data_IF_591927110033
#
_entry.id   IF_591927110033
#
_cell.length_a   1.000
_cell.length_b   1.000
_cell.length_c   1.000
_cell.angle_alpha   90.00
_cell.angle_beta   90.00
_cell.angle_gamma   90.00
#
_symmetry.space_group_name_H-M   'P 1'
#
loop_
_entity.id
_entity.type
_entity.pdbx_description
1 polymer ?
#
# COMPACT_ATOMS: atom_id res chain seq x y z
N UNK A 1 6.46 13.92 27.31
CA UNK A 1 5.56 13.25 26.43
C UNK A 1 4.56 12.59 26.39
N UNK A 2 3.59 12.50 26.41
CA UNK A 2 2.63 10.60 26.22
C UNK A 2 3.34 10.25 26.02
N UNK A 3 3.62 8.83 27.08
CA UNK A 3 3.87 7.53 25.61
C UNK A 3 2.89 6.92 24.66
N UNK A 4 3.59 6.82 23.32
CA UNK A 4 2.85 6.53 21.97
C UNK A 4 2.10 5.78 22.45
N UNK A 5 0.85 5.25 22.26
CA UNK A 5 0.23 4.00 22.68
C UNK A 5 0.57 2.91 22.01
N UNK A 6 0.80 2.79 20.62
CA UNK A 6 0.97 1.76 19.76
C UNK A 6 2.78 1.03 20.30
N UNK A 7 3.35 2.01 21.48
CA UNK A 7 4.83 1.29 21.33
C UNK A 7 4.29 0.02 22.44
N UNK A 8 3.24 -0.09 22.72
CA UNK A 8 3.22 -1.45 23.84
C UNK A 8 1.60 -2.42 23.14
N UNK A 9 1.10 -2.22 21.82
CA UNK A 9 -0.20 -2.23 21.40
C UNK A 9 0.24 -3.68 21.12
N UNK A 10 0.05 -4.58 20.96
CA UNK A 10 -0.36 -6.05 20.18
C UNK A 10 -1.42 -6.13 19.39
N UNK A 11 -0.62 -6.18 18.11
CA UNK A 11 -1.13 -5.66 16.46
C UNK A 11 -1.29 -6.97 15.75
N UNK A 12 -2.50 -7.54 15.90
CA UNK A 12 -3.32 -9.33 15.11
C UNK A 12 -3.25 -8.44 13.58
N UNK A 13 -3.16 -8.87 12.42
CA UNK A 13 -3.44 -8.83 10.96
C UNK A 13 -4.56 -10.05 10.80
N UNK A 14 -6.08 -9.25 10.64
CA UNK A 14 -6.74 -10.10 10.02
C UNK A 14 -7.22 -9.98 8.49
N UNK A 15 -7.43 -10.94 7.86
CA UNK A 15 -7.47 -11.34 6.80
C UNK A 15 -8.47 -11.52 6.22
N UNK A 16 -9.77 -10.63 5.92
CA UNK A 16 -11.41 -10.52 6.34
C UNK A 16 -11.55 -12.01 5.27
N UNK A 17 -11.18 -12.09 4.48
CA UNK A 17 -11.86 -13.76 3.26
C UNK A 17 -11.53 -14.71 4.25
N UNK A 18 -10.54 -15.14 4.72
CA UNK A 18 -10.09 -16.45 5.65
C UNK A 18 -10.98 -16.11 6.94
N UNK A 19 -11.08 -15.03 7.32
CA UNK A 19 -10.93 -15.17 9.49
C UNK A 19 -12.29 -15.76 9.58
N UNK A 20 -13.48 -14.90 9.10
CA UNK A 20 -14.89 -15.43 9.65
C UNK A 20 -16.11 -15.59 8.63
N UNK A 21 -16.68 -16.15 8.17
CA UNK A 21 -17.64 -15.88 7.33
C UNK A 21 -19.13 -16.22 8.07
N UNK A 22 -19.76 -14.38 8.51
CA UNK A 22 -20.83 -14.98 9.07
C UNK A 22 -22.28 -14.88 7.99
N UNK A 23 -22.46 -15.15 6.71
CA UNK A 23 -23.23 -14.78 5.81
C UNK A 23 -23.61 -16.68 4.86
N UNK A 24 -22.36 -17.52 5.47
CA UNK A 24 -22.60 -18.75 4.92
C UNK A 24 -22.25 -19.00 3.53
N UNK A 25 -21.48 -18.26 2.65
CA UNK A 25 -21.44 -18.29 1.31
C UNK A 25 -20.02 -18.82 0.89
N UNK A 26 -19.12 -18.90 1.81
CA UNK A 26 -17.46 -19.13 1.86
C UNK A 26 -16.25 -18.30 2.09
N UNK A 27 -17.38 -17.03 2.19
CA UNK A 27 -16.27 -16.04 1.76
C UNK A 27 -16.08 -15.24 3.70
N UNK A 28 -15.15 -14.92 3.91
CA UNK A 28 -14.99 -14.08 5.23
C UNK A 28 -15.49 -12.81 4.86
N UNK A 29 -16.13 -11.80 5.70
CA UNK A 29 -17.26 -10.53 5.96
C UNK A 29 -16.43 -9.92 6.93
N UNK A 30 -16.80 -8.87 7.00
CA UNK A 30 -16.85 -7.64 8.41
C UNK A 30 -17.78 -7.88 9.42
N UNK A 31 -19.05 -8.21 9.22
CA UNK A 31 -19.98 -8.94 10.32
C UNK A 31 -19.31 -10.53 10.61
N UNK A 32 -18.62 -10.88 9.80
CA UNK A 32 -17.96 -11.98 11.02
C UNK A 32 -16.56 -11.73 11.94
N UNK A 33 -15.89 -10.65 11.31
CA UNK A 33 -15.24 -10.05 12.13
C UNK A 33 -15.58 -9.34 13.28
N UNK A 34 -16.41 -8.52 13.30
CA UNK A 34 -17.32 -8.01 14.29
C UNK A 34 -18.01 -9.43 15.15
N UNK A 35 -18.17 -10.18 14.80
CA UNK A 35 -18.81 -11.32 15.54
C UNK A 35 -17.52 -12.14 16.39
N UNK A 36 -16.40 -11.74 16.45
CA UNK A 36 -15.09 -12.18 16.77
C UNK A 36 -14.09 -11.60 17.59
N UNK A 37 -14.73 -10.45 17.42
CA UNK A 37 -14.03 -9.19 18.16
C UNK A 37 -13.79 -9.71 20.07
N UNK A 38 -14.68 -10.35 20.67
CA UNK A 38 -14.66 -10.79 21.96
C UNK A 38 -13.67 -11.90 22.16
N UNK A 39 -13.51 -12.71 21.22
CA UNK A 39 -12.39 -13.27 20.94
C UNK A 39 -11.06 -12.62 20.85
N UNK A 40 -11.09 -11.81 19.99
CA UNK A 40 -9.51 -11.18 19.80
C UNK A 40 -9.42 -10.08 20.78
N UNK A 41 -10.53 -9.85 21.59
CA UNK A 41 -10.05 -9.10 22.72
C UNK A 41 -9.74 -9.76 24.25
N UNK A 42 -10.26 -10.95 24.25
CA UNK A 42 -9.88 -12.40 25.49
C UNK A 42 -8.49 -12.43 25.00
N UNK A 43 -7.79 -12.52 23.68
CA UNK A 43 -6.38 -12.90 22.93
C UNK A 43 -5.72 -12.06 23.47
N UNK A 44 -6.15 -10.55 24.17
CA UNK A 44 -5.15 -9.64 24.68
C UNK A 44 -5.21 -8.65 23.14
N UNK A 45 -5.35 -8.85 21.90
CA UNK A 45 -5.49 -7.38 21.20
C UNK A 45 -5.60 -6.47 21.11
N UNK A 46 -4.96 -5.28 20.80
CA UNK A 46 -5.08 -4.00 21.50
C UNK A 46 -5.35 -3.65 20.41
N UNK A 47 -5.29 -3.98 18.65
CA UNK A 47 -5.10 -3.37 17.62
C UNK A 47 -5.51 -4.76 16.62
N UNK A 48 -6.61 -4.42 15.66
CA UNK A 48 -6.51 -4.88 14.48
C UNK A 48 -6.14 -4.66 13.32
N UNK A 49 -5.09 -4.85 12.33
CA UNK A 49 -4.87 -4.66 11.27
C UNK A 49 -5.66 -5.53 10.02
N UNK A 50 -6.54 -4.26 9.08
CA UNK A 50 -7.14 -5.12 8.70
C UNK A 50 -6.45 -5.24 7.19
N UNK A 51 -6.72 -5.97 6.60
CA UNK A 51 -6.00 -6.21 5.00
C UNK A 51 -6.96 -5.71 4.38
N UNK A 52 -7.01 -4.99 3.17
CA UNK A 52 -7.54 -4.67 2.36
C UNK A 52 -9.15 -4.88 2.26
N UNK A 53 -10.07 -4.27 2.35
CA UNK A 53 -11.31 -4.57 2.08
C UNK A 53 -12.18 -3.35 1.29
N UNK A 54 -11.40 -2.42 0.80
CA UNK A 54 -11.78 -1.88 -0.50
C UNK A 54 -12.52 -2.40 -1.38
N UNK A 55 -13.03 -1.64 -2.56
CA UNK A 55 -13.43 -2.19 -3.93
C UNK A 55 -12.46 -2.36 -4.51
N UNK A 56 -12.61 -3.78 -5.24
CA UNK A 56 -11.19 -4.22 -5.68
C UNK A 56 -11.85 -5.07 -6.54
N UNK A 57 -11.09 -5.36 -7.96
CA UNK A 57 -11.74 -6.20 -8.91
C UNK A 57 -11.03 -8.04 -8.77
N UNK A 58 -10.08 -7.75 -7.07
CA UNK A 58 -9.38 -8.99 -6.71
C UNK A 58 -8.06 -9.44 -7.89
N UNK A 59 -7.49 -8.90 -8.42
CA UNK A 59 -6.22 -9.41 -9.27
C UNK A 59 -4.90 -9.67 -7.76
N UNK A 60 -4.99 -8.71 -7.40
CA UNK A 60 -3.85 -9.18 -6.06
C UNK A 60 -4.58 -9.29 -4.60
N UNK A 61 -5.79 -9.71 -4.13
CA UNK A 61 -6.40 -9.57 -2.73
C UNK A 61 -6.33 -8.69 -2.38
N UNK A 62 -7.23 -7.75 -3.18
CA UNK A 62 -7.68 -6.32 -2.77
C UNK A 62 -6.78 -5.59 -2.77
N UNK A 63 -5.18 -5.67 -2.92
CA UNK A 63 -4.15 -5.06 -3.36
C UNK A 63 -4.50 -4.09 -4.62
N UNK A 64 -5.02 -4.25 -5.19
CA UNK A 64 -5.55 -3.50 -6.44
C UNK A 64 -6.78 -2.65 -6.92
N UNK A 65 -6.84 -1.74 -5.78
CA UNK A 65 -7.88 -0.96 -5.34
C UNK A 65 -8.18 -0.03 -6.59
N UNK A 66 -9.80 -0.34 -7.07
CA UNK A 66 -10.82 0.55 -7.26
C UNK A 66 -11.91 1.69 -7.17
N UNK A 67 -11.66 1.76 -5.98
CA UNK A 67 -12.59 2.64 -5.48
C UNK A 67 -12.11 3.12 -3.38
N UNK A 68 -11.02 3.37 -3.27
CA UNK A 68 -10.67 3.58 -1.93
C UNK A 68 -11.88 4.33 -1.19
N UNK A 69 -13.62 4.68 -1.39
CA UNK A 69 -13.82 4.89 -0.37
C UNK A 69 -14.91 4.16 0.01
N UNK A 70 -15.01 2.96 -1.10
CA UNK A 70 -16.10 2.19 -0.88
C UNK A 70 -15.90 0.53 -0.04
N UNK A 71 -16.56 -0.39 0.37
CA UNK A 71 -16.12 -1.36 0.69
C UNK A 71 -16.61 -2.35 -0.07
N UNK A 72 -15.79 -3.77 -0.50
CA UNK A 72 -16.03 -4.41 -1.20
C UNK A 72 -17.31 -5.09 -1.13
N UNK A 73 -18.35 -5.64 -2.18
CA UNK A 73 -19.11 -6.12 -1.58
C UNK A 73 -19.18 -7.59 -1.33
N UNK A 74 -18.18 -8.30 -1.47
CA UNK A 74 -17.67 -9.70 -0.94
C UNK A 74 -17.94 -9.36 0.69
N UNK A 75 -17.46 -8.48 1.57
CA UNK A 75 -16.95 -8.40 2.50
C UNK A 75 -18.62 -7.66 3.59
N UNK A 76 -19.17 -7.05 2.20
CA UNK A 76 -20.35 -6.53 3.16
C UNK A 76 -20.41 -4.96 3.19
N UNK A 77 -20.90 -3.88 3.93
CA UNK A 77 -21.12 -2.43 3.33
C UNK A 77 -20.38 -1.68 4.43
N UNK A 78 -20.39 0.09 3.80
CA UNK A 78 -19.84 0.45 4.92
C UNK A 78 -20.58 0.95 5.77
N UNK A 79 -21.62 0.57 6.04
CA UNK A 79 -22.45 0.43 7.33
C UNK A 79 -21.84 -0.72 8.03
N UNK A 80 -21.43 -1.57 7.92
CA UNK A 80 -20.87 -2.96 8.51
C UNK A 80 -19.79 -2.71 8.76
N UNK A 81 -18.66 -1.93 8.35
CA UNK A 81 -17.39 -1.47 8.49
C UNK A 81 -17.76 -0.19 10.04
N UNK A 82 -18.49 0.80 9.47
CA UNK A 82 -19.26 1.55 10.50
C UNK A 82 -19.15 0.66 12.08
N UNK A 83 -19.89 -0.51 11.78
CA UNK A 83 -20.31 -1.09 12.72
C UNK A 83 -19.19 -2.24 13.65
N UNK A 84 -18.19 -2.53 12.93
CA UNK A 84 -17.01 -3.00 13.24
C UNK A 84 -16.46 -2.39 13.83
N UNK A 85 -15.73 -0.49 13.38
CA UNK A 85 -15.20 0.72 13.83
C UNK A 85 -15.67 0.70 15.44
N UNK A 86 -16.80 0.94 15.61
CA UNK A 86 -17.58 1.26 16.99
C UNK A 86 -17.67 0.12 17.62
N UNK A 87 -17.97 -1.02 17.53
CA UNK A 87 -17.81 -2.48 17.98
C UNK A 87 -16.36 -2.87 18.78
N UNK A 88 -15.75 -2.29 17.65
CA UNK A 88 -14.21 -2.71 17.98
C UNK A 88 -13.45 -1.16 19.08
N UNK A 89 -13.87 -0.48 19.03
CA UNK A 89 -13.78 0.76 19.74
C UNK A 89 -14.64 0.77 21.37
N UNK A 90 -15.70 0.03 21.17
CA UNK A 90 -16.43 -0.22 22.83
C UNK A 90 -15.29 -1.40 23.38
N UNK A 91 -14.75 -2.14 23.36
CA UNK A 91 -13.73 -3.02 23.52
C UNK A 91 -12.45 -2.99 23.79
N UNK A 92 -11.90 -1.11 23.53
CA UNK A 92 -10.96 -1.23 23.42
C UNK A 92 -9.62 -1.31 22.34
N UNK A 93 -9.91 -1.90 21.67
CA UNK A 93 -9.47 -1.92 20.07
C UNK A 93 -9.62 -1.28 18.99
N UNK A 94 -8.30 -1.33 18.57
CA UNK A 94 -8.16 -0.08 17.30
C UNK A 94 -8.43 -1.30 16.07
N UNK A 95 -8.67 -0.10 15.20
CA UNK A 95 -8.58 -0.51 13.59
C UNK A 95 -7.52 0.39 13.02
N UNK A 96 -6.63 -0.32 12.22
CA UNK A 96 -5.65 0.43 11.08
C UNK A 96 -6.06 -0.41 10.14
N UNK A 97 -5.87 0.35 8.71
CA UNK A 97 -6.43 0.01 7.59
C UNK A 97 -5.25 -0.42 6.81
N UNK A 98 -4.68 -0.69 5.64
CA UNK A 98 -4.13 -1.06 4.38
C UNK A 98 -4.50 0.17 4.17
N UNK A 99 -3.02 1.22 3.35
CA UNK A 99 -3.05 2.34 2.41
C UNK A 99 -2.45 1.57 1.36
N UNK A 100 -2.87 1.70 0.52
CA UNK A 100 -2.55 1.52 -0.88
C UNK A 100 -2.00 2.21 -1.86
N UNK A 101 -1.00 2.95 -1.79
CA UNK A 101 -1.17 4.48 -2.83
C UNK A 101 -0.11 4.12 -3.56
N UNK A 102 1.14 3.19 -3.91
CA UNK A 102 1.79 3.19 -4.55
C UNK A 102 1.56 2.99 -6.21
N UNK A 103 0.04 2.23 -5.89
CA UNK A 103 -0.41 1.89 -7.39
C UNK A 103 -1.85 1.41 -6.78
N UNK A 104 -2.87 1.75 -8.26
CA UNK A 104 -4.40 1.40 -7.87
C UNK A 104 -4.88 0.31 -8.92
N UNK A 105 -6.05 -0.03 -8.85
CA UNK A 105 -6.57 -0.81 -9.77
C UNK A 105 -6.21 -0.02 -11.14
N UNK A 106 -6.09 -0.68 -12.76
CA UNK A 106 -6.82 -0.62 -13.82
C UNK A 106 -7.95 0.43 -14.09
N UNK A 107 -8.73 -0.34 -13.05
CA UNK A 107 -10.21 0.21 -12.97
C UNK A 107 -10.81 0.93 -12.11
N UNK A 108 -9.75 1.47 -11.51
CA UNK A 108 -9.89 2.84 -11.31
C UNK A 108 -10.21 4.00 -11.96
N UNK A 109 -11.85 4.98 -11.22
CA UNK A 109 -11.98 6.14 -12.38
C UNK A 109 -10.66 6.87 -12.85
N UNK A 110 -9.61 7.38 -11.79
CA UNK A 110 -8.59 8.13 -12.13
C UNK A 110 -7.71 7.34 -13.58
N UNK A 111 -7.76 5.86 -13.12
CA UNK A 111 -6.50 5.24 -14.63
C UNK A 111 -7.60 5.26 -15.64
N UNK A 112 -8.66 5.02 -15.77
CA UNK A 112 -9.90 4.89 -16.53
C UNK A 112 -9.47 6.15 -17.54
N UNK A 113 -10.01 7.22 -16.61
CA UNK A 113 -9.70 8.63 -17.25
C UNK A 113 -8.39 8.88 -17.88
N UNK A 114 -7.13 8.62 -17.52
CA UNK A 114 -5.90 8.92 -17.73
C UNK A 114 -5.64 8.27 -19.32
N UNK A 115 -5.94 6.62 -19.16
CA UNK A 115 -5.79 6.30 -20.66
C UNK A 115 -6.36 6.52 -21.70
N UNK A 116 -7.57 7.38 -21.73
CA UNK A 116 -8.75 8.22 -22.29
C UNK A 116 -7.81 9.15 -23.70
N UNK A 117 -6.95 9.87 -23.33
CA UNK A 117 -6.06 10.91 -23.76
C UNK A 117 -4.98 11.37 -23.16
N UNK A 118 -3.99 11.67 -24.30
CA UNK A 118 -2.74 12.28 -23.77
C UNK A 118 -2.70 13.65 -22.88
N UNK A 119 -3.81 14.31 -22.94
CA UNK A 119 -4.09 15.50 -22.63
C UNK A 119 -5.38 15.74 -21.87
N UNK A 120 -5.80 14.28 -21.02
CA UNK A 120 -6.33 14.30 -19.80
C UNK A 120 -6.04 14.65 -18.24
N UNK A 121 -6.99 15.18 -17.65
CA UNK A 121 -6.45 15.58 -16.26
C UNK A 121 -5.92 15.23 -15.79
N UNK A 122 -6.49 13.74 -15.94
CA UNK A 122 -5.77 12.39 -14.98
C UNK A 122 -4.51 11.68 -15.81
N UNK A 123 -4.04 12.40 -16.87
CA UNK A 123 -2.96 11.62 -17.51
C UNK A 123 -1.89 11.35 -16.57
N UNK A 124 -1.08 12.16 -15.81
CA UNK A 124 0.17 12.98 -15.36
C UNK A 124 -0.50 11.98 -13.45
N UNK A 125 -1.95 11.13 -13.03
CA UNK A 125 -1.82 10.39 -11.92
C UNK A 125 -1.12 9.23 -12.17
N UNK A 126 -0.42 8.95 -13.49
CA UNK A 126 -0.07 7.72 -13.28
C UNK A 126 1.54 8.40 -14.37
N UNK A 127 2.18 6.94 -14.30
CA UNK A 127 3.70 7.04 -14.57
C UNK A 127 3.66 6.46 -16.30
N UNK A 128 3.88 7.61 -17.13
CA UNK A 128 3.13 7.25 -18.52
C UNK A 128 4.63 7.40 -19.26
N UNK A 129 5.51 6.55 -20.31
CA UNK A 129 6.21 7.03 -21.45
C UNK A 129 6.26 6.83 -22.62
N UNK A 130 6.68 7.41 -23.51
CA UNK A 130 6.53 6.99 -24.62
C UNK A 130 7.80 6.03 -25.53
N UNK A 131 6.89 4.79 -25.84
CA UNK A 131 8.14 3.80 -26.55
C UNK A 131 9.47 4.02 -26.90
N UNK A 132 10.16 3.20 -27.20
CA UNK A 132 11.84 3.25 -27.77
C UNK A 132 11.39 3.37 -29.30
N UNK A 133 12.33 4.09 -29.96
CA UNK A 133 12.17 4.22 -31.43
C UNK A 133 12.10 2.87 -32.27
N UNK A 134 12.59 1.17 -31.56
CA UNK A 134 12.00 0.13 -32.15
C UNK A 134 10.81 0.12 -31.79
N UNK A 135 10.09 0.40 -30.91
CA UNK A 135 8.38 0.22 -30.61
C UNK A 135 8.76 -0.45 -29.09
N UNK A 136 10.31 -1.14 -28.52
CA UNK A 136 9.96 -1.51 -27.45
C UNK A 136 9.52 -0.77 -26.29
N UNK A 137 9.34 -1.21 -24.74
CA UNK A 137 9.58 -0.87 -23.60
C UNK A 137 10.58 0.40 -23.29
N UNK A 138 9.92 1.58 -22.28
CA UNK A 138 11.10 2.60 -22.28
C UNK A 138 12.47 2.21 -21.86
N UNK A 139 12.68 1.07 -20.33
CA UNK A 139 13.17 0.91 -20.31
C UNK A 139 13.36 -1.19 -20.19
N UNK A 140 14.33 -1.93 -19.55
CA UNK A 140 14.10 -3.42 -19.28
C UNK A 140 13.55 -3.82 -18.14
N UNK A 141 13.02 -2.90 -17.18
CA UNK A 141 12.43 -3.48 -15.64
C UNK A 141 11.62 -4.56 -15.88
N UNK A 142 11.65 -5.54 -14.93
CA UNK A 142 11.08 -6.82 -14.40
C UNK A 142 10.01 -6.18 -13.16
N UNK A 143 8.61 -6.66 -13.60
CA UNK A 143 7.62 -6.68 -12.53
C UNK A 143 7.69 -7.44 -11.28
N UNK A 144 7.67 -7.49 -10.57
CA UNK A 144 7.42 -8.61 -9.13
C UNK A 144 6.77 -9.36 -9.03
N UNK A 145 5.78 -9.53 -10.09
CA UNK A 145 5.00 -11.06 -10.16
C UNK A 145 5.55 -11.38 -12.19
N UNK A 146 6.73 -11.32 -12.44
CA UNK A 146 7.26 -11.66 -13.64
C UNK A 146 6.77 -10.92 -14.58
N UNK A 147 7.40 -10.93 -15.74
CA UNK A 147 7.25 -10.26 -17.10
C UNK A 147 7.64 -8.81 -17.01
N UNK A 148 7.87 -8.00 -18.12
CA UNK A 148 7.98 -6.55 -18.07
C UNK A 148 7.51 -5.77 -16.74
N UNK A 149 8.18 -4.56 -16.23
CA UNK A 149 7.17 -3.51 -15.55
C UNK A 149 6.49 -2.70 -16.22
N UNK A 150 6.51 -2.65 -17.64
CA UNK A 150 5.87 -1.64 -18.52
C UNK A 150 4.53 -2.43 -19.39
N UNK A 151 3.39 -1.87 -19.58
CA UNK A 151 2.55 -2.49 -20.17
C UNK A 151 2.13 -1.22 -21.22
N UNK A 152 1.82 -1.97 -22.68
CA UNK A 152 1.72 -0.90 -23.75
C UNK A 152 0.01 -0.69 -23.66
N UNK A 153 -0.11 0.77 -23.88
CA UNK A 153 -1.77 1.17 -23.85
C UNK A 153 -1.94 1.18 -25.73
N UNK A 154 -2.86 0.40 -25.75
CA UNK A 154 -3.17 0.43 -27.75
C UNK A 154 -3.87 1.94 -27.98
N UNK A 155 -4.61 2.83 -27.14
CA UNK A 155 -5.37 3.60 -27.12
C UNK A 155 -4.71 4.81 -27.65
N UNK A 156 -3.25 5.15 -26.45
CA UNK A 156 -2.58 6.04 -26.76
C UNK A 156 -0.91 6.14 -27.11
N UNK A 157 -0.54 4.83 -27.82
CA UNK A 157 0.61 4.45 -28.19
C UNK A 157 1.59 4.79 -27.12
N UNK A 158 1.16 4.66 -25.54
CA UNK A 158 1.99 4.70 -24.66
C UNK A 158 2.07 3.65 -23.93
N UNK A 159 3.39 3.71 -22.55
CA UNK A 159 3.60 2.80 -22.30
C UNK A 159 3.27 2.81 -20.52
N UNK A 160 2.28 2.34 -19.31
CA UNK A 160 2.49 2.75 -18.12
C UNK A 160 3.25 1.48 -17.22
N UNK A 161 3.83 2.16 -16.11
CA UNK A 161 4.46 1.48 -15.17
C UNK A 161 3.78 0.69 -14.69
N UNK A 162 4.29 -0.43 -13.98
CA UNK A 162 3.42 -1.28 -13.14
C UNK A 162 4.58 -2.03 -12.22
N UNK A 163 5.09 -1.46 -11.09
CA UNK A 163 5.55 -2.81 -10.49
C UNK A 163 5.26 -4.07 -10.11
N UNK A 164 3.88 -4.33 -10.12
CA UNK A 164 3.41 -5.27 -9.77
C UNK A 164 2.34 -6.11 -11.22
N UNK A 165 0.84 -6.68 -10.44
CA UNK A 165 0.74 -6.85 -11.68
C UNK A 165 0.11 -6.04 -12.68
N UNK A 166 -0.21 -6.42 -14.15
CA UNK A 166 -0.31 -5.03 -15.35
C UNK A 166 -1.50 -4.34 -15.36
N UNK A 167 -2.50 -5.06 -14.04
CA UNK A 167 -3.70 -4.53 -13.66
C UNK A 167 -3.36 -3.49 -12.71
N UNK A 168 -2.01 -2.96 -11.65
CA UNK A 168 -1.87 -2.25 -11.00
C UNK A 168 -0.78 -1.17 -11.23
N UNK A 169 -1.63 -0.25 -12.08
CA UNK A 169 -0.38 0.68 -12.64
C UNK A 169 0.39 1.86 -11.27
N UNK A 170 1.03 2.30 -11.97
CA UNK A 170 1.83 2.81 -10.53
C UNK A 170 1.31 4.21 -10.47
N UNK A 171 1.22 4.70 -9.19
CA UNK A 171 1.10 6.50 -9.03
C UNK A 171 2.09 7.39 -9.76
N UNK A 172 1.56 8.70 -9.96
CA UNK A 172 2.82 9.44 -10.34
C UNK A 172 3.14 10.47 -9.05
N UNK A 173 3.63 10.57 -7.88
CA UNK A 173 3.89 11.31 -6.25
C UNK A 173 4.44 12.25 -7.02
N UNK A 174 5.10 12.85 -7.79
CA UNK A 174 5.36 13.88 -8.44
C UNK A 174 4.20 14.99 -8.67
N UNK A 175 3.15 14.23 -8.89
CA UNK A 175 1.87 15.06 -9.03
C UNK A 175 1.17 15.60 -8.11
N UNK A 176 1.37 17.10 -7.48
CA UNK A 176 0.75 17.48 -6.65
C UNK A 176 -0.89 17.46 -6.56
N UNK A 177 -1.77 17.02 -7.25
CA UNK A 177 -3.21 16.76 -7.65
C UNK A 177 -2.94 15.49 -7.40
N UNK A 178 -2.71 14.67 -7.45
CA UNK A 178 -2.76 12.75 -6.81
C UNK A 178 -2.30 13.23 -5.21
N UNK A 179 -1.03 13.81 -4.91
CA UNK A 179 -1.41 14.00 -3.29
C UNK A 179 -2.43 14.54 -3.03
N UNK A 180 -2.90 15.54 -3.42
CA UNK A 180 -4.00 16.33 -2.68
C UNK A 180 -5.33 14.81 -2.60
N UNK A 181 -5.00 14.45 -3.88
CA UNK A 181 -6.70 13.11 -3.73
C UNK A 181 -6.17 12.20 -2.65
N UNK A 182 -4.79 11.95 -2.73
CA UNK A 182 -4.59 11.02 -1.75
C UNK A 182 -4.85 11.56 0.10
N UNK A 183 -4.44 12.59 -0.02
CA UNK A 183 -4.33 12.98 1.29
C UNK A 183 -6.32 13.62 2.08
N UNK A 184 -6.78 13.72 0.72
CA UNK A 184 -8.21 14.04 1.57
C UNK A 184 -8.99 12.37 1.57
N UNK A 185 -8.46 11.38 0.65
CA UNK A 185 -8.79 10.06 0.68
C UNK A 185 -8.26 9.69 2.87
N UNK A 186 -7.40 9.68 2.53
CA UNK A 186 -6.73 9.34 4.16
C UNK A 186 -7.74 10.47 5.15
N UNK A 187 -7.91 11.50 5.19
CA UNK A 187 -8.42 12.63 6.00
C UNK A 187 -9.67 11.94 6.19
N UNK A 188 -10.45 11.59 5.06
CA UNK A 188 -11.68 10.71 5.42
C UNK A 188 -11.58 9.49 5.84
N UNK A 189 -10.85 8.76 5.89
CA UNK A 189 -10.68 7.49 6.58
C UNK A 189 -10.61 7.62 7.86
N UNK A 190 -9.84 9.02 8.50
CA UNK A 190 -9.11 9.41 9.67
C UNK A 190 -10.63 10.52 10.43
N UNK A 191 -11.58 10.78 9.42
CA UNK A 191 -12.54 11.42 10.19
C UNK A 191 -13.74 10.15 10.24
N UNK A 192 -13.71 9.05 10.23
CA UNK A 192 -14.63 7.88 9.96
C UNK A 192 -13.75 7.53 11.39
N UNK A 193 -12.74 7.57 12.04
CA UNK A 193 -12.48 7.05 13.30
C UNK A 193 -11.97 6.10 13.03
N UNK A 194 -10.99 5.85 11.99
CA UNK A 194 -10.10 4.97 11.62
C UNK A 194 -8.61 5.48 12.78
N UNK A 195 -7.78 4.06 13.36
CA UNK A 195 -7.01 4.51 14.06
C UNK A 195 -5.42 4.19 13.66
N UNK A 196 -5.40 4.27 12.27
CA UNK A 196 -4.08 4.34 11.60
C UNK A 196 -3.88 3.72 10.31
N UNK A 197 -2.95 3.26 9.26
CA UNK A 197 -2.70 3.31 8.27
C UNK A 197 -1.60 2.08 8.63
N UNK A 198 -1.42 0.85 8.26
CA UNK A 198 -0.01 -0.01 7.42
C UNK A 198 -0.16 0.42 5.78
N UNK A 199 1.21 0.88 5.46
CA UNK A 199 1.65 1.23 4.16
C UNK A 199 2.06 0.69 3.31
N UNK A 200 1.25 0.07 2.54
CA UNK A 200 1.65 -0.68 1.55
C UNK A 200 2.77 -0.25 0.86
N UNK A 201 3.94 -1.21 0.09
CA UNK A 201 4.87 -0.72 -0.63
C UNK A 201 5.52 1.09 -0.57
N UNK A 202 5.67 1.51 0.85
CA UNK A 202 5.08 2.69 0.45
C UNK A 202 6.84 3.80 0.46
N UNK A 203 7.88 2.89 0.53
CA UNK A 203 9.34 3.15 0.23
C UNK A 203 9.05 3.51 -1.25
N UNK A 204 8.49 2.75 -1.99
CA UNK A 204 8.11 2.74 -3.55
C UNK A 204 7.70 4.27 -4.07
N UNK A 205 7.13 4.50 -3.56
CA UNK A 205 5.87 5.84 -4.16
C UNK A 205 7.03 6.94 -4.50
N UNK A 206 8.50 7.17 -4.55
CA UNK A 206 8.94 7.64 -4.99
C UNK A 206 9.78 7.07 -6.54
N UNK A 207 9.92 7.62 -7.59
CA UNK A 207 10.87 7.04 -8.63
C UNK A 207 12.25 8.08 -9.00
N UNK A 208 13.08 7.40 -9.64
CA UNK A 208 13.77 8.07 -10.00
C UNK A 208 13.16 8.99 -11.73
N UNK A 209 13.94 10.04 -12.27
CA UNK A 209 13.40 10.77 -13.51
C UNK A 209 13.49 10.24 -14.53
N UNK A 210 14.92 9.95 -14.41
CA UNK A 210 15.70 8.96 -15.71
C UNK A 210 15.30 7.54 -15.86
N UNK A 211 15.07 7.02 -15.17
CA UNK A 211 14.43 5.67 -14.85
C UNK A 211 15.59 4.40 -16.26
N UNK A 212 16.91 4.49 -16.06
CA UNK A 212 17.77 3.73 -16.76
C UNK A 212 17.50 2.27 -16.85
N UNK A 213 17.89 2.20 -17.71
CA UNK A 213 17.81 -0.06 -17.52
C UNK A 213 18.48 -0.04 -16.51
N UNK A 214 17.57 -1.21 -15.69
CA UNK A 214 18.32 -1.84 -14.55
C UNK A 214 19.10 -2.68 -14.95
N UNK A 215 20.05 -3.55 -13.73
CA UNK A 215 21.21 -4.74 -13.75
C UNK A 215 20.22 -5.49 -14.29
N UNK A 216 20.52 -6.47 -14.85
CA UNK A 216 20.26 -7.92 -15.23
C UNK A 216 20.94 -9.05 -14.65
N UNK A 217 20.28 -10.00 -13.66
CA UNK A 217 20.95 -10.70 -12.70
C UNK A 217 21.05 -11.88 -14.04
N UNK A 218 22.14 -12.65 -13.53
CA UNK A 218 22.40 -14.34 -14.32
C UNK A 218 20.99 -15.05 -14.14
N UNK A 219 20.92 -14.99 -15.59
CA UNK A 219 19.45 -16.30 -16.11
C UNK A 219 18.35 -15.56 -15.69
N UNK A 220 18.12 -14.03 -15.83
CA UNK A 220 17.21 -13.74 -15.65
C UNK A 220 16.68 -12.30 -16.76
N UNK A 221 15.46 -12.40 -17.42
CA UNK A 221 15.04 -11.40 -18.78
C UNK A 221 15.32 -10.34 -18.39
N UNK A 222 14.49 -9.55 -16.95
CA UNK A 222 14.68 -8.41 -16.87
C UNK A 222 15.81 -7.78 -15.93
N UNK A 223 15.38 -6.15 -15.77
CA UNK A 223 16.43 -5.43 -15.26
C UNK A 223 15.47 -5.23 -13.60
N UNK A 224 16.55 -4.94 -12.58
CA UNK A 224 16.05 -4.96 -11.42
C UNK A 224 15.94 -3.11 -11.48
N UNK A 225 14.90 -3.16 -10.99
CA UNK A 225 14.14 -1.55 -10.94
C UNK A 225 14.25 -1.09 -9.28
N UNK A 226 14.73 -2.09 -8.56
CA UNK A 226 14.81 -1.62 -7.02
C UNK A 226 15.60 -0.47 -6.83
N UNK A 227 16.80 -0.38 -7.26
CA UNK A 227 18.21 0.74 -6.80
C UNK A 227 17.19 2.48 -7.39
N UNK A 228 16.43 1.86 -8.45
CA UNK A 228 15.65 3.44 -8.92
C UNK A 228 13.71 3.65 -8.67
N UNK A 229 13.28 2.52 -7.62
CA UNK A 229 12.26 3.19 -7.22
C UNK A 229 12.21 2.59 -5.50
N UNK A 230 13.10 1.97 -4.88
CA UNK A 230 12.98 2.05 -3.62
C UNK A 230 13.81 3.07 -3.43
N UNK A 231 13.15 3.61 -1.74
CA UNK A 231 13.88 4.45 -1.02
C UNK A 231 13.99 5.89 -2.29
N UNK A 232 13.17 5.97 -3.06
CA UNK A 232 13.40 7.51 -3.97
C UNK A 232 14.20 8.32 -4.06
N UNK A 233 14.15 9.58 -4.42
CA UNK A 233 15.13 11.06 -3.79
C UNK A 233 14.00 11.78 -3.60
N UNK A 234 12.74 11.54 -3.69
CA UNK A 234 11.42 12.52 -2.65
C UNK A 234 10.89 11.62 -1.65
N UNK A 235 11.30 10.49 -1.51
CA UNK A 235 10.31 9.28 -0.41
C UNK A 235 9.53 10.15 0.70
N UNK A 236 10.92 10.67 1.52
CA UNK A 236 10.81 11.61 2.28
C UNK A 236 9.99 12.38 2.78
N UNK A 237 10.50 13.71 1.89
CA UNK A 237 9.58 14.94 1.02
C UNK A 237 8.21 14.32 1.06
N UNK A 238 7.51 13.22 0.73
CA UNK A 238 6.37 12.87 0.43
C UNK A 238 6.32 12.60 1.73
N UNK A 239 6.13 12.10 2.37
CA UNK A 239 6.21 11.47 3.86
C UNK A 239 6.08 12.51 5.00
N UNK A 240 6.88 13.47 5.19
CA UNK A 240 7.00 14.35 5.52
C UNK A 240 6.01 15.22 5.00
N UNK A 241 5.22 15.42 3.93
CA UNK A 241 4.37 16.35 3.90
C UNK A 241 3.00 15.26 3.84
N UNK A 242 2.83 14.23 3.59
CA UNK A 242 1.21 13.42 4.58
C UNK A 242 1.82 13.80 5.73
N UNK A 243 2.77 13.83 6.56
CA UNK A 243 2.73 13.52 8.45
C UNK A 243 2.36 15.13 8.30
N UNK A 244 2.67 16.37 7.70
CA UNK A 244 2.12 17.57 8.39
C UNK A 244 0.61 17.62 7.72
N UNK A 245 0.43 17.30 7.16
CA UNK A 245 -0.95 17.56 6.11
C UNK A 245 -2.22 16.30 6.70
N UNK A 246 -1.98 15.37 7.03
CA UNK A 246 -2.52 14.06 7.80
C UNK A 246 -2.72 13.38 8.82
N UNK A 247 -0.94 13.20 9.42
CA UNK A 247 -0.77 12.02 9.92
C UNK A 247 -0.97 12.84 11.52
N UNK A 248 -0.33 13.90 11.65
CA UNK A 248 0.11 14.89 12.68
C UNK A 248 -1.23 15.53 13.32
N UNK A 249 -2.72 15.46 12.21
CA UNK A 249 -3.81 15.99 13.07
C UNK A 249 -4.52 14.73 13.28
N UNK A 250 -4.22 13.26 14.15
CA UNK A 250 -5.11 12.63 14.74
C UNK A 250 -3.88 12.06 15.46
N UNK A 251 -4.33 11.12 16.42
CA UNK A 251 -3.46 10.12 17.56
C UNK A 251 -3.60 8.50 16.56
N UNK A 252 -2.39 8.19 15.55
CA UNK A 252 -2.31 7.31 14.91
C UNK A 252 -1.25 6.37 14.88
N UNK A 253 -1.52 4.92 15.09
CA UNK A 253 -0.56 4.20 14.10
C UNK A 253 0.25 4.52 13.04
N UNK A 254 0.83 4.52 12.24
CA UNK A 254 1.51 4.09 11.21
C UNK A 254 2.82 3.22 10.73
N UNK A 255 2.62 2.14 9.97
CA UNK A 255 3.91 1.28 10.10
C UNK A 255 3.95 1.48 8.42
N UNK A 256 5.08 1.28 8.08
CA UNK A 256 5.63 1.36 6.40
C UNK A 256 5.94 -0.04 6.03
N UNK A 257 5.34 -0.65 5.00
CA UNK A 257 6.04 -1.45 4.04
C UNK A 257 7.51 -1.02 3.53
N UNK A 258 8.66 -1.39 4.21
CA UNK A 258 9.90 -0.69 3.23
C UNK A 258 10.73 -1.66 3.28
N UNK A 259 10.43 -2.41 1.74
CA UNK A 259 11.51 -3.81 1.76
C UNK A 259 12.96 -3.50 1.81
N UNK A 260 13.78 -4.19 1.86
CA UNK A 260 15.36 -3.77 2.08
C UNK A 260 15.54 -2.54 2.51
N UNK A 261 15.86 -1.93 3.50
CA UNK A 261 15.73 -0.62 4.07
C UNK A 261 16.86 -1.38 5.16
N UNK A 262 18.04 -0.38 5.25
CA UNK A 262 19.15 -0.26 5.87
C UNK A 262 18.40 0.13 7.32
N UNK A 263 19.01 -0.39 8.50
CA UNK A 263 19.04 0.13 9.95
C UNK A 263 19.09 2.24 9.53
N UNK A 264 19.80 2.94 9.20
CA UNK A 264 20.26 4.19 8.88
C UNK A 264 19.13 4.43 7.89
N UNK A 265 18.40 4.10 6.42
CA UNK A 265 17.31 4.34 6.03
C UNK A 265 15.73 4.49 6.86
N UNK A 266 15.98 3.35 8.23
CA UNK A 266 14.89 3.12 8.98
C UNK A 266 14.61 4.27 9.52
N UNK A 267 15.55 4.42 10.57
CA UNK A 267 15.75 5.75 11.23
C UNK A 267 15.45 7.38 10.03
N UNK A 268 15.58 7.27 8.62
CA UNK A 268 14.84 8.48 8.66
C UNK A 268 13.23 8.51 8.38
N UNK A 269 12.56 7.24 8.20
CA UNK A 269 11.33 6.60 7.94
C UNK A 269 10.32 6.99 9.30
N UNK A 270 11.03 6.34 10.65
CA UNK A 270 10.63 6.24 12.00
C UNK A 270 11.47 6.66 12.81
N UNK A 271 12.62 7.72 12.97
CA UNK A 271 13.24 8.13 13.67
C UNK A 271 12.16 9.13 14.63
N UNK A 272 12.68 9.18 16.08
CA UNK A 272 12.31 10.53 16.64
C UNK A 272 11.47 11.63 16.35
N UNK A 273 12.66 11.82 15.23
CA UNK A 273 12.48 14.14 14.78
C UNK A 273 12.58 13.48 13.62
N UNK A 274 12.15 11.69 12.57
CA UNK A 274 11.62 12.27 11.03
C UNK A 274 10.50 13.04 10.58
N UNK A 275 9.01 12.86 11.38
CA UNK A 275 8.18 13.60 11.35
C UNK A 275 7.59 12.65 10.33
N UNK A 276 7.77 11.79 9.77
CA UNK A 276 7.04 10.79 8.67
C UNK A 276 5.90 9.68 9.49
N UNK A 277 6.68 7.90 9.76
CA UNK A 277 5.98 7.42 9.99
C UNK A 277 6.26 7.21 11.76
N UNK A 278 5.30 6.09 12.49
CA UNK A 278 5.49 5.82 13.87
C UNK A 278 6.39 4.49 13.84
N UNK A 279 6.34 3.38 12.54
CA UNK A 279 7.62 2.43 12.66
C UNK A 279 7.50 1.69 11.06
N UNK A 280 8.49 1.44 10.99
CA UNK A 280 8.65 0.47 9.87
C UNK A 280 8.34 -1.36 9.46
N UNK A 281 8.47 -1.86 8.71
CA UNK A 281 8.73 -3.59 8.78
C UNK A 281 10.35 -3.67 8.02
N UNK A 282 10.48 -5.08 8.68
CA UNK A 282 11.62 -5.31 8.64
C UNK A 282 11.52 -6.69 8.06
N UNK A 283 12.29 -6.66 7.02
CA UNK A 283 12.18 -8.03 5.94
C UNK A 283 13.47 -8.38 6.05
N UNK A 284 14.41 -8.53 6.51
CA UNK A 284 16.12 -8.92 6.09
C UNK A 284 15.59 -10.40 6.89
N UNK A 285 15.18 -11.07 7.86
CA UNK A 285 14.75 -12.25 8.36
C UNK A 285 14.65 -12.88 8.14
N UNK A 286 13.65 -12.40 6.69
CA UNK A 286 12.63 -13.24 5.92
C UNK A 286 13.61 -13.70 4.52
N UNK A 287 14.84 -13.33 4.29
CA UNK A 287 15.56 -13.36 3.32
C UNK A 287 16.58 -14.46 3.88
N UNK A 288 16.72 -14.63 5.34
CA UNK A 288 17.88 -15.37 5.64
C UNK A 288 17.63 -16.90 5.85
N UNK A 289 16.45 -17.55 4.70
CA UNK A 289 16.28 -18.68 5.18
C UNK A 289 17.55 -19.32 3.67
N UNK A 290 18.22 -19.02 3.25
CA UNK A 290 19.34 -19.24 2.33
C UNK A 290 20.35 -19.16 3.27
N UNK A 291 20.44 -19.17 3.89
CA UNK A 291 22.14 -18.57 5.02
C UNK A 291 22.53 -18.99 5.85
N UNK A 292 20.95 -19.15 7.50
CA UNK A 292 21.16 -19.81 8.08
C UNK A 292 20.33 -20.80 8.54
N UNK A 293 20.81 -22.52 9.10
CA UNK A 293 20.29 -23.65 9.18
C UNK A 293 19.25 -23.19 10.82
N UNK A 294 18.31 -23.44 10.56
CA UNK A 294 17.46 -23.14 11.99
C UNK A 294 17.69 -23.48 13.05
N UNK A 295 18.72 -24.44 13.72
CA UNK A 295 19.54 -24.62 14.59
C UNK A 295 20.31 -23.86 15.36
N UNK A 296 20.51 -22.44 13.99
CA UNK A 296 21.07 -21.25 15.16
C UNK A 296 20.44 -20.26 15.21
N UNK A 297 19.22 -20.84 15.22
CA UNK A 297 18.14 -19.23 15.68
C UNK A 297 17.40 -19.86 17.00
N UNK A 298 18.52 -21.05 17.88
CA UNK A 298 17.58 -20.97 19.50
C UNK A 298 18.95 -19.98 20.28
#
# INVERSE_FOLDING_TARGET
MKDAWWKEAVVYQVYPRSFMDANGDGIGDLQGVTSRLDYLQELGIDVIWLSPVYQSPNVDNGYDISDYQAIQPEFGTMADFDELLKQAHRRGIRIVMDLVVNHSSDQHPWFVESRKSKDNPYRDYYIWRKPKEDGSAPNNWGSCFGGSAWQLDPETNMYYLHLFAPQQPDLNWKNPKLRDDVYRMMTWWCDKGVDGFRMDQISAISKMDDMPDGEVAPGQQYGNYGPYCINGPHVHEYLKEMNARVLSRYDLMTVGETAGVTIEEAQKYAGEDSHELSMVFQFEHVDVAGTVSYTHLR
#
